data_IF_818137640113
#
_entry.id   IF_818137640113
#
_cell.length_a   1.000
_cell.length_b   1.000
_cell.length_c   1.000
_cell.angle_alpha   90.00
_cell.angle_beta   90.00
_cell.angle_gamma   90.00
#
_symmetry.space_group_name_H-M   'P 1'
#
loop_
_entity.id
_entity.type
_entity.pdbx_description
1 polymer ?
#
# COMPACT_ATOMS: atom_id res chain seq x y z
N UNK A 1 11.12 -1.44 -16.04
CA UNK A 1 9.80 -0.57 -16.25
C UNK A 1 9.19 0.14 -15.01
N UNK A 2 9.01 0.76 -14.70
CA UNK A 2 7.81 1.26 -13.50
C UNK A 2 7.06 2.43 -13.99
N UNK A 3 5.34 2.24 -13.17
CA UNK A 3 4.42 3.01 -14.22
C UNK A 3 4.18 3.81 -13.03
N UNK A 4 4.03 5.12 -13.33
CA UNK A 4 3.23 6.38 -12.62
C UNK A 4 4.42 7.21 -11.68
N UNK A 5 5.56 6.79 -11.99
CA UNK A 5 7.00 6.99 -11.84
C UNK A 5 6.79 8.74 -11.19
N UNK A 6 5.71 9.34 -11.02
CA UNK A 6 5.15 10.44 -9.97
C UNK A 6 4.82 10.03 -8.99
N UNK A 7 4.14 9.04 -8.78
CA UNK A 7 3.36 8.88 -7.56
C UNK A 7 4.73 8.15 -5.87
N UNK A 8 3.86 8.39 -4.90
CA UNK A 8 4.89 7.87 -3.68
C UNK A 8 5.62 6.89 -3.69
N UNK A 9 5.16 5.90 -3.64
CA UNK A 9 5.96 4.38 -4.05
C UNK A 9 6.72 4.42 -5.41
N UNK A 10 6.31 4.75 -6.51
CA UNK A 10 6.93 4.72 -7.96
C UNK A 10 7.82 5.41 -7.81
N UNK A 11 8.31 6.61 -7.29
CA UNK A 11 8.83 7.86 -7.31
C UNK A 11 10.35 7.19 -6.40
N UNK A 12 10.02 6.40 -5.24
CA UNK A 12 10.99 5.77 -4.42
C UNK A 12 10.91 4.75 -4.93
N UNK A 13 10.60 3.87 -5.53
CA UNK A 13 11.37 2.58 -5.71
C UNK A 13 12.26 2.87 -7.00
N UNK A 14 12.01 4.08 -8.41
CA UNK A 14 12.45 4.15 -9.14
C UNK A 14 14.12 4.91 -8.48
N UNK A 15 14.29 5.64 -7.28
CA UNK A 15 15.10 5.95 -6.74
C UNK A 15 15.89 4.98 -6.39
N UNK A 16 15.46 3.90 -5.92
CA UNK A 16 16.48 2.66 -5.32
C UNK A 16 16.78 2.10 -6.02
N UNK A 17 16.38 1.84 -7.49
CA UNK A 17 16.78 0.95 -8.49
C UNK A 17 17.40 1.68 -9.12
N UNK A 18 17.80 2.79 -9.59
CA UNK A 18 19.13 3.95 -9.84
C UNK A 18 20.25 3.57 -8.98
N UNK A 19 20.07 3.92 -7.50
CA UNK A 19 20.95 3.34 -6.60
C UNK A 19 21.87 2.02 -6.74
N UNK A 20 20.86 1.34 -6.82
CA UNK A 20 21.27 0.01 -7.01
C UNK A 20 21.63 -0.74 -8.72
N UNK A 21 22.08 0.96 -9.31
CA UNK A 21 23.35 0.59 -10.85
C UNK A 21 21.86 -0.03 -11.79
N UNK A 22 20.44 -0.19 -11.74
CA UNK A 22 19.49 -0.30 -12.90
C UNK A 22 19.44 0.84 -13.93
N UNK A 23 19.17 0.67 -15.15
CA UNK A 23 18.36 1.13 -16.41
C UNK A 23 17.04 1.07 -15.85
N UNK A 24 16.22 2.57 -15.60
CA UNK A 24 14.91 2.78 -15.16
C UNK A 24 13.77 3.71 -16.62
N UNK A 25 13.38 2.62 -17.22
CA UNK A 25 12.14 3.16 -17.97
C UNK A 25 11.05 3.39 -16.89
N UNK A 26 10.33 4.72 -17.21
CA UNK A 26 9.67 4.71 -16.57
C UNK A 26 8.66 5.58 -17.49
N UNK A 27 6.80 5.50 -17.02
CA UNK A 27 5.75 6.26 -17.72
C UNK A 27 5.55 7.30 -16.44
N UNK A 28 5.12 8.58 -17.16
CA UNK A 28 4.78 9.57 -15.90
C UNK A 28 2.92 9.96 -17.15
N UNK A 29 1.89 9.84 -16.19
CA UNK A 29 0.77 10.56 -16.80
C UNK A 29 0.44 12.32 -16.77
N UNK A 30 0.49 13.30 -17.21
CA UNK A 30 0.51 14.56 -16.62
C UNK A 30 -0.73 14.91 -15.86
N UNK A 31 -1.85 14.54 -15.64
CA UNK A 31 -3.11 14.89 -14.92
C UNK A 31 -3.87 13.18 -14.51
N UNK A 32 -3.34 12.47 -13.71
CA UNK A 32 -4.79 11.89 -12.67
C UNK A 32 -5.71 12.45 -12.67
N UNK A 33 -6.48 12.59 -13.54
CA UNK A 33 -8.19 12.92 -12.82
C UNK A 33 -8.75 11.51 -13.03
N UNK A 34 -8.89 10.92 -10.74
CA UNK A 34 -9.94 10.33 -11.01
C UNK A 34 -11.02 11.07 -11.36
N UNK A 35 -11.83 10.48 -12.10
CA UNK A 35 -12.74 11.30 -13.08
C UNK A 35 -14.12 11.54 -11.89
N UNK A 36 -14.09 12.74 -11.88
CA UNK A 36 -15.10 13.30 -11.22
C UNK A 36 -16.31 13.00 -11.62
N UNK A 37 -17.25 12.18 -11.38
CA UNK A 37 -18.76 12.08 -11.60
C UNK A 37 -18.48 10.45 -12.75
N UNK A 38 -17.66 9.58 -12.56
CA UNK A 38 -17.65 8.34 -13.26
C UNK A 38 -18.09 7.55 -12.22
N UNK A 39 -18.78 6.66 -13.20
CA UNK A 39 -19.49 5.55 -12.12
C UNK A 39 -18.70 4.42 -11.82
N UNK A 40 -18.83 4.02 -10.51
CA UNK A 40 -17.62 3.44 -9.90
C UNK A 40 -17.55 1.96 -10.56
N UNK A 41 -18.47 1.63 -11.68
CA UNK A 41 -17.97 0.29 -12.52
C UNK A 41 -16.88 0.39 -13.49
N UNK A 42 -16.93 1.73 -14.11
CA UNK A 42 -15.69 2.20 -15.52
C UNK A 42 -14.57 2.57 -14.35
N UNK A 43 -14.22 3.09 -13.56
CA UNK A 43 -13.25 3.16 -12.79
C UNK A 43 -13.03 2.37 -12.63
N UNK A 44 -13.18 1.14 -12.07
CA UNK A 44 -12.83 -0.04 -11.36
C UNK A 44 -12.96 -0.96 -12.61
N UNK A 45 -13.28 -1.14 -13.86
CA UNK A 45 -12.74 -1.74 -14.78
C UNK A 45 -11.39 -1.36 -15.80
N UNK A 46 -11.75 0.58 -16.15
CA UNK A 46 -10.46 1.35 -16.17
C UNK A 46 -9.20 0.96 -15.81
N UNK A 47 -9.21 0.58 -14.26
CA UNK A 47 -8.03 0.57 -13.57
C UNK A 47 -7.13 -0.97 -13.72
N UNK A 48 -8.60 -2.21 -14.01
CA UNK A 48 -8.31 -3.66 -14.42
C UNK A 48 -7.64 -3.71 -16.10
N UNK A 49 -8.40 -2.94 -16.62
CA UNK A 49 -7.75 -2.99 -18.14
C UNK A 49 -6.22 -2.10 -18.42
N UNK A 50 -6.22 -1.39 -17.72
CA UNK A 50 -4.65 -0.50 -17.65
C UNK A 50 -4.00 -1.54 -17.27
N UNK A 51 -4.05 -2.71 -16.23
CA UNK A 51 -3.13 -3.49 -16.16
C UNK A 51 -2.96 -5.00 -16.97
N UNK A 52 -4.42 -5.19 -17.04
CA UNK A 52 -3.99 -5.87 -18.43
C UNK A 52 -3.45 -5.43 -19.24
N UNK A 53 -3.54 -4.66 -19.67
CA UNK A 53 -2.54 -3.81 -21.06
C UNK A 53 -1.10 -3.80 -20.85
N UNK A 54 -0.44 -3.52 -19.42
CA UNK A 54 0.41 -3.50 -19.48
C UNK A 54 1.46 -4.85 -19.26
N UNK A 55 0.68 -5.41 -18.36
CA UNK A 55 0.85 -7.38 -18.94
C UNK A 55 0.85 -8.20 -20.18
N UNK A 56 0.05 -7.39 -20.92
CA UNK A 56 0.05 -7.81 -22.37
C UNK A 56 0.65 -7.09 -23.18
N UNK A 57 1.15 -5.93 -22.78
CA UNK A 57 2.61 -5.27 -23.48
C UNK A 57 4.50 -6.21 -23.01
N UNK A 58 4.42 -6.17 -21.47
CA UNK A 58 5.41 -7.05 -20.79
C UNK A 58 5.52 -8.58 -21.93
N UNK A 59 4.18 -9.35 -22.13
CA UNK A 59 4.61 -10.40 -23.09
C UNK A 59 4.71 -10.06 -24.23
N UNK A 60 4.56 -9.61 -24.41
CA UNK A 60 4.20 -9.27 -26.21
C UNK A 60 6.24 -8.69 -26.47
N UNK A 61 6.87 -8.32 -24.93
CA UNK A 61 8.22 -7.51 -25.64
C UNK A 61 8.94 -8.90 -25.53
N UNK A 62 8.60 -9.96 -24.90
CA UNK A 62 9.66 -11.09 -25.21
C UNK A 62 10.88 -11.24 -24.34
N UNK A 63 11.32 -9.79 -23.22
CA UNK A 63 12.11 -9.55 -23.21
C UNK A 63 12.28 -9.16 -21.62
N UNK A 64 10.54 -9.20 -20.96
CA UNK A 64 10.90 -9.21 -19.92
C UNK A 64 10.29 -10.79 -18.76
N UNK A 65 11.04 -10.64 -18.00
CA UNK A 65 11.11 -11.91 -17.66
C UNK A 65 10.40 -12.19 -16.01
N UNK A 66 10.30 -11.29 -15.60
CA UNK A 66 9.09 -10.98 -14.43
C UNK A 66 8.56 -9.65 -14.27
N UNK A 67 7.52 -10.05 -14.09
CA UNK A 67 6.50 -8.65 -13.43
C UNK A 67 6.10 -8.78 -12.46
N UNK A 68 6.45 -7.49 -11.13
CA UNK A 68 6.09 -7.78 -9.99
C UNK A 68 5.00 -6.65 -9.78
N UNK A 69 3.98 -6.69 -9.79
CA UNK A 69 2.24 -5.99 -9.22
C UNK A 69 2.52 -5.39 -8.05
N UNK A 70 2.28 -4.43 -8.03
CA UNK A 70 1.87 -3.31 -6.23
C UNK A 70 0.19 -3.86 -6.23
N UNK A 71 0.52 -4.77 -5.28
CA UNK A 71 -1.44 -4.92 -4.90
C UNK A 71 -1.91 -4.10 -3.77
N UNK A 72 -2.70 -4.49 -3.15
CA UNK A 72 -2.84 -3.67 -1.95
C UNK A 72 -3.00 -4.55 -0.46
N UNK A 73 -3.57 -4.31 0.74
CA UNK A 73 -3.92 -5.51 1.81
C UNK A 73 -5.21 -5.24 1.60
N UNK A 74 -5.85 -3.77 1.13
CA UNK A 74 -7.47 -4.05 0.49
C UNK A 74 -7.91 -4.82 -0.48
N UNK A 75 -6.99 -5.87 -0.98
CA UNK A 75 -7.13 -7.35 -1.79
C UNK A 75 -7.77 -7.93 -0.92
N UNK A 76 -7.06 -8.31 0.58
CA UNK A 76 -6.93 -9.41 1.30
C UNK A 76 -8.17 -9.39 2.71
N UNK A 77 -7.53 -8.25 3.15
CA UNK A 77 -8.17 -8.04 4.55
C UNK A 77 -10.05 -7.66 4.45
N UNK A 78 -10.86 -7.53 3.48
CA UNK A 78 -12.04 -6.98 3.80
C UNK A 78 -13.04 -8.29 3.12
N UNK A 79 -13.55 -9.54 4.34
CA UNK A 79 -14.22 -10.45 4.27
C UNK A 79 -14.66 -11.07 5.60
N UNK A 80 -15.89 -11.55 5.38
CA UNK A 80 -16.88 -12.42 6.64
C UNK A 80 -16.40 -13.26 6.98
N UNK A 81 -14.60 -13.48 7.57
CA UNK A 81 -14.28 -14.82 7.68
C UNK A 81 -13.95 -14.96 9.11
N UNK A 82 -14.02 -13.74 9.45
CA UNK A 82 -13.90 -13.41 11.33
C UNK A 82 -12.23 -13.53 11.61
N UNK A 83 -11.32 -13.72 10.91
CA UNK A 83 -10.02 -13.99 10.98
C UNK A 83 -9.17 -12.92 11.75
N UNK A 84 -8.64 -12.67 12.87
CA UNK A 84 -7.38 -11.78 13.15
C UNK A 84 -6.40 -11.24 12.48
N UNK A 85 -5.74 -12.63 11.80
CA UNK A 85 -4.20 -12.51 11.35
C UNK A 85 -4.21 -13.35 9.80
N UNK A 86 -4.70 -12.14 8.43
CA UNK A 86 -5.05 -12.83 7.24
C UNK A 86 -3.44 -13.58 6.41
N UNK A 87 -3.44 -14.09 6.22
CA UNK A 87 -1.71 -14.47 5.17
C UNK A 87 -2.46 -14.21 3.36
N UNK A 88 -1.50 -14.72 2.52
CA UNK A 88 -1.91 -14.60 1.02
C UNK A 88 -2.44 -15.25 0.66
N UNK A 89 -3.43 -16.82 1.24
CA UNK A 89 -4.64 -17.56 0.82
C UNK A 89 -6.04 -16.50 0.75
N UNK A 90 -5.96 -15.71 1.73
CA UNK A 90 -7.37 -14.79 1.70
C UNK A 90 -7.75 -13.83 0.44
N UNK A 91 -8.78 -13.27 0.18
CA UNK A 91 -9.17 -12.37 -0.78
C UNK A 91 -10.36 -11.81 -0.01
N UNK A 92 -10.17 -10.11 -0.38
CA UNK A 92 -11.51 -9.91 0.32
C UNK A 92 -12.42 -10.22 -0.76
N UNK A 93 -13.68 -10.04 -0.04
CA UNK A 93 -15.19 -10.11 -0.73
C UNK A 93 -16.28 -9.02 -1.60
N UNK A 94 -15.79 -8.84 -2.54
CA UNK A 94 -16.74 -7.41 -3.31
C UNK A 94 -18.13 -7.20 -2.67
N UNK A 95 -18.94 -8.46 -2.36
CA UNK A 95 -20.35 -8.34 -2.15
C UNK A 95 -20.26 -7.84 -0.78
N UNK A 96 -19.54 -8.93 0.03
CA UNK A 96 -19.09 -7.43 1.79
C UNK A 96 -19.02 -6.29 1.69
N UNK A 97 -17.98 -5.94 0.89
CA UNK A 97 -17.22 -4.17 0.64
C UNK A 97 -18.38 -3.66 0.26
N UNK A 98 -18.98 -4.01 -0.65
CA UNK A 98 -20.60 -3.21 -1.04
C UNK A 98 -21.19 -3.05 -0.19
N UNK A 99 -21.74 -4.24 0.52
CA UNK A 99 -22.85 -4.13 1.84
C UNK A 99 -22.34 -3.37 3.24
N UNK A 100 -21.29 -3.25 3.10
CA UNK A 100 -20.76 -2.76 4.67
C UNK A 100 -20.84 -0.80 4.12
N UNK A 101 -21.05 -0.71 2.89
CA UNK A 101 -21.01 1.33 2.80
C UNK A 101 -19.61 1.61 3.35
N UNK A 102 -18.24 1.22 2.90
CA UNK A 102 -17.37 2.15 3.54
C UNK A 102 -17.14 3.09 2.75
N UNK A 103 -16.46 3.95 3.05
CA UNK A 103 -15.95 5.22 2.38
C UNK A 103 -15.44 5.10 0.87
N UNK A 104 -14.51 4.79 1.34
CA UNK A 104 -13.46 3.51 0.07
C UNK A 104 -13.60 2.49 -0.43
N UNK A 105 -14.77 1.95 -0.62
CA UNK A 105 -15.31 0.48 -0.76
C UNK A 105 -14.82 0.50 -2.35
N UNK A 106 -14.41 1.32 -3.19
CA UNK A 106 -14.75 1.64 -4.69
C UNK A 106 -13.48 0.85 -5.03
N UNK A 107 -12.14 1.68 -4.05
CA UNK A 107 -10.94 1.38 -3.96
C UNK A 107 -10.48 0.08 -3.81
N UNK A 108 -11.05 -0.82 -2.29
CA UNK A 108 -10.88 -1.54 -2.34
C UNK A 108 -11.17 -2.57 -3.50
N UNK A 109 -12.87 -2.86 -3.35
CA UNK A 109 -13.02 -3.76 -4.85
C UNK A 109 -11.66 -3.65 -6.33
N UNK A 110 -11.77 -1.90 -6.83
CA UNK A 110 -10.14 -1.83 -7.72
C UNK A 110 -9.56 -2.76 -7.68
N UNK A 111 -8.94 -2.93 -6.52
CA UNK A 111 -7.22 -3.50 -6.25
C UNK A 111 -7.98 -5.02 -5.98
N UNK A 112 -8.65 -5.66 -5.39
CA UNK A 112 -9.33 -6.81 -5.64
C UNK A 112 -9.15 -7.64 -6.82
N UNK A 113 -10.41 -6.97 -7.54
CA UNK A 113 -10.49 -7.23 -9.14
C UNK A 113 -9.66 -7.05 -9.87
N UNK A 114 -8.54 -6.54 -9.86
CA UNK A 114 -7.55 -5.94 -10.80
C UNK A 114 -6.44 -6.82 -10.20
N UNK A 115 -5.84 -7.11 -9.04
CA UNK A 115 -5.40 -8.61 -8.57
C UNK A 115 -5.00 -9.75 -8.92
N UNK A 116 -6.98 -10.04 -9.24
CA UNK A 116 -7.19 -11.52 -9.41
C UNK A 116 -7.21 -11.39 -10.82
N UNK A 117 -7.56 -10.62 -11.73
CA UNK A 117 -7.48 -10.38 -13.58
C UNK A 117 -6.29 -10.54 -13.81
N UNK A 118 -5.15 -10.32 -13.24
CA UNK A 118 -3.55 -9.88 -13.20
C UNK A 118 -3.18 -11.57 -13.00
N UNK A 119 -3.42 -11.91 -12.02
CA UNK A 119 -2.98 -13.42 -11.68
C UNK A 119 -3.52 -14.34 -13.08
N UNK A 120 -4.98 -14.24 -13.41
CA UNK A 120 -5.36 -15.55 -13.95
C UNK A 120 -4.87 -14.87 -15.59
N UNK A 121 -4.76 -13.57 -15.90
CA UNK A 121 -4.05 -13.52 -17.15
C UNK A 121 -2.52 -13.92 -16.98
N UNK A 122 -1.80 -13.74 -16.13
CA UNK A 122 -0.51 -14.03 -16.34
C UNK A 122 -0.56 -15.90 -16.26
N UNK A 123 -1.54 -16.71 -15.40
CA UNK A 123 -1.35 -18.39 -15.48
C UNK A 123 -1.63 -18.48 -16.88
N UNK A 124 -2.97 -17.63 -17.41
CA UNK A 124 -3.42 -18.36 -18.75
C UNK A 124 -1.82 -18.05 -19.66
N UNK A 125 -0.82 -17.26 -19.78
CA UNK A 125 -0.48 -16.99 -20.84
C UNK A 125 0.82 -17.12 -20.48
N UNK A 126 1.24 -17.67 -19.10
CA UNK A 126 2.77 -18.02 -18.70
C UNK A 126 4.05 -17.02 -18.64
N UNK A 127 3.04 -15.82 -18.28
CA UNK A 127 3.71 -14.91 -17.90
C UNK A 127 4.48 -14.63 -15.90
N UNK A 128 5.19 -14.81 -15.97
CA UNK A 128 5.97 -14.93 -14.41
C UNK A 128 5.58 -13.40 -14.06
N UNK A 129 4.48 -13.50 -13.01
CA UNK A 129 3.84 -12.87 -12.21
C UNK A 129 3.85 -12.78 -10.69
N UNK A 130 4.66 -11.97 -9.92
CA UNK A 130 4.40 -11.46 -8.52
C UNK A 130 3.36 -10.45 -7.92
N UNK A 131 2.94 -10.87 -6.92
CA UNK A 131 2.32 -9.58 -6.82
C UNK A 131 2.85 -9.08 -5.22
N UNK A 132 3.38 -8.34 -4.67
CA UNK A 132 3.56 -7.52 -3.20
C UNK A 132 2.44 -6.91 -2.98
N UNK A 133 1.81 -7.16 -1.80
CA UNK A 133 0.90 -6.50 -1.12
C UNK A 133 1.33 -5.85 0.41
N UNK A 134 1.51 -4.17 -0.06
CA UNK A 134 1.58 -3.45 1.26
C UNK A 134 0.66 -2.91 2.34
N UNK A 135 0.74 -2.98 3.09
CA UNK A 135 -0.34 -2.31 3.88
C UNK A 135 -0.56 -0.29 3.95
N UNK A 136 -0.60 -0.08 5.05
CA UNK A 136 -0.22 1.52 5.02
C UNK A 136 1.40 1.18 5.02
N UNK A 137 1.55 2.09 3.74
CA UNK A 137 3.28 2.60 3.09
C UNK A 137 3.09 4.31 4.48
N UNK A 138 4.27 4.04 4.75
CA UNK A 138 4.74 5.80 6.11
C UNK A 138 6.15 5.40 5.86
N UNK A 139 6.63 6.63 5.76
CA UNK A 139 7.97 7.42 5.91
C UNK A 139 8.33 8.68 4.71
N UNK A 140 9.14 8.66 4.41
CA UNK A 140 9.83 9.61 3.68
C UNK A 140 9.70 9.61 2.08
N UNK A 141 9.31 10.87 1.61
CA UNK A 141 8.69 11.20 0.03
C UNK A 141 9.43 11.98 -0.46
N UNK A 142 9.58 11.34 -2.23
CA UNK A 142 10.09 12.60 -2.84
C UNK A 142 9.15 13.56 -3.85
N UNK A 143 8.26 12.89 -3.81
CA UNK A 143 6.78 13.58 -4.59
C UNK A 143 6.35 15.24 -3.76
N UNK A 144 6.15 15.77 -4.81
CA UNK A 144 5.97 17.22 -4.64
C UNK A 144 4.43 17.17 -3.75
N UNK A 145 3.66 16.53 -4.01
CA UNK A 145 1.97 15.88 -3.22
C UNK A 145 2.45 15.48 -1.91
N UNK A 146 1.44 15.60 -0.53
CA UNK A 146 1.51 14.78 0.00
C UNK A 146 0.85 13.45 -0.11
N UNK A 147 1.52 12.00 0.01
CA UNK A 147 1.24 10.43 -0.20
C UNK A 147 -0.42 10.70 0.94
N UNK A 148 -1.25 9.87 0.06
CA UNK A 148 -2.56 9.51 1.19
C UNK A 148 -2.31 8.71 2.08
N UNK A 149 -1.48 7.99 1.92
CA UNK A 149 -1.23 7.53 3.25
C UNK A 149 -0.48 7.71 3.98
N UNK A 150 0.67 8.87 3.79
CA UNK A 150 0.94 9.08 4.80
C UNK A 150 0.20 10.67 5.29
N UNK A 151 -0.63 11.42 4.79
CA UNK A 151 -1.76 12.04 5.58
C UNK A 151 -2.48 11.00 6.36
N UNK A 152 -3.45 10.02 5.57
CA UNK A 152 -3.85 9.39 6.73
C UNK A 152 -2.76 8.40 8.23
N UNK A 153 -1.97 8.67 7.69
CA UNK A 153 -1.48 7.76 9.09
C UNK A 153 -0.43 9.05 10.04
N UNK A 154 -0.50 10.31 10.07
CA UNK A 154 -0.34 11.48 10.20
C UNK A 154 -1.51 12.60 10.97
N UNK A 155 -2.39 11.56 10.61
CA UNK A 155 -3.79 12.53 10.92
C UNK A 155 -3.58 13.01 12.18
N UNK A 156 -3.37 12.14 13.34
CA UNK A 156 -3.14 13.26 14.70
C UNK A 156 -2.45 14.08 15.18
N UNK A 157 -1.21 13.91 14.09
CA UNK A 157 -0.59 15.03 13.82
C UNK A 157 -0.76 16.65 13.22
N UNK A 158 -1.46 15.88 12.33
CA UNK A 158 -2.52 17.20 11.07
C UNK A 158 -3.71 17.93 12.09
N UNK A 159 -4.11 17.19 12.74
CA UNK A 159 -5.23 17.32 13.67
C UNK A 159 -6.80 17.15 12.91
N UNK A 160 -6.28 15.75 11.88
CA UNK A 160 -7.52 15.37 10.67
C UNK A 160 -7.89 14.41 11.19
N UNK A 161 -9.76 14.96 12.35
CA UNK A 161 -10.74 13.73 12.97
C UNK A 161 -10.89 12.63 11.70
N UNK A 162 -11.66 13.11 10.91
CA UNK A 162 -12.28 12.40 9.81
C UNK A 162 -11.32 10.84 9.26
N UNK A 163 -10.00 11.08 9.83
CA UNK A 163 -9.34 9.64 9.38
C UNK A 163 -8.99 8.90 10.41
N UNK A 164 -10.10 9.10 11.67
CA UNK A 164 -9.55 8.35 12.77
C UNK A 164 -10.37 7.21 12.62
N UNK A 165 -11.27 7.13 11.89
CA UNK A 165 -11.88 5.70 11.83
C UNK A 165 -11.31 4.70 11.03
N UNK A 166 -9.95 5.20 10.30
CA UNK A 166 -9.04 4.55 9.61
C UNK A 166 -8.18 3.83 10.05
N UNK A 167 -7.41 4.32 11.53
CA UNK A 167 -6.53 4.25 12.54
C UNK A 167 -6.97 3.70 13.64
N UNK A 168 -8.00 2.67 13.89
CA UNK A 168 -8.16 2.02 14.81
C UNK A 168 -7.42 0.52 15.36
N UNK A 169 -6.97 -0.03 13.88
CA UNK A 169 -5.97 -1.24 14.39
C UNK A 169 -5.23 -1.34 13.04
N UNK A 170 -3.86 -0.41 12.94
CA UNK A 170 -3.13 -0.26 11.51
C UNK A 170 -1.89 -1.16 11.45
N UNK A 171 -1.85 -2.18 10.15
CA UNK A 171 -1.26 -2.65 9.62
C UNK A 171 -0.04 -1.46 9.00
N UNK A 172 0.99 -1.42 9.19
CA UNK A 172 2.21 -0.36 8.64
C UNK A 172 3.28 -0.83 8.13
N UNK A 173 4.25 -0.47 6.77
CA UNK A 173 5.54 -0.76 6.54
C UNK A 173 6.08 0.62 5.93
N UNK A 174 7.11 0.74 6.27
CA UNK A 174 8.26 1.80 5.71
C UNK A 174 8.25 1.51 4.07
N UNK A 175 8.25 2.69 3.62
CA UNK A 175 8.70 2.86 1.71
C UNK A 175 9.83 2.49 1.55
N UNK A 176 10.46 2.30 2.25
CA UNK A 176 11.99 1.35 2.24
C UNK A 176 12.15 0.36 1.70
N UNK A 177 11.25 -0.62 3.06
CA UNK A 177 10.88 -1.75 3.46
C UNK A 177 10.01 -2.52 2.36
N UNK A 178 9.21 -2.20 1.48
CA UNK A 178 8.00 -1.85 0.53
C UNK A 178 9.13 -1.63 -0.74
N UNK A 179 10.11 -0.64 -1.13
CA UNK A 179 10.93 -0.22 -2.29
C UNK A 179 12.01 -1.65 -2.38
N UNK A 180 12.56 -2.29 -1.19
CA UNK A 180 13.51 -3.08 -1.27
C UNK A 180 12.35 -4.33 -1.62
N UNK A 181 11.65 -4.75 -0.95
CA UNK A 181 10.64 -6.14 -1.19
C UNK A 181 10.28 -6.07 -2.41
N UNK A 182 10.37 -5.23 -3.48
CA UNK A 182 10.19 -5.31 -4.61
C UNK A 182 11.30 -5.63 -5.38
N UNK A 183 12.27 -5.07 -5.11
CA UNK A 183 13.56 -5.73 -5.91
C UNK A 183 14.18 -6.56 -5.63
N UNK A 184 14.11 -6.86 -4.17
CA UNK A 184 13.71 -8.39 -3.90
C UNK A 184 13.30 -9.60 -4.17
N UNK A 185 11.57 -9.31 -4.60
CA UNK A 185 11.09 -10.47 -5.37
C UNK A 185 11.36 -10.52 -7.05
N UNK A 186 11.85 -9.07 -7.66
CA UNK A 186 12.09 -9.08 -8.84
C UNK A 186 13.56 -10.19 -9.29
N UNK A 187 14.37 -9.98 -7.88
CA UNK A 187 15.65 -10.86 -8.43
C UNK A 187 15.73 -12.59 -7.52
N UNK A 188 14.40 -13.12 -6.74
CA UNK A 188 14.70 -14.27 -5.54
C UNK A 188 13.93 -14.90 -6.65
N UNK A 189 14.54 -16.32 -7.39
CA UNK A 189 14.20 -16.88 -8.55
C UNK A 189 13.07 -17.88 -8.04
N UNK A 190 13.10 -18.24 -6.94
CA UNK A 190 11.95 -19.09 -6.43
C UNK A 190 10.35 -18.38 -6.27
N UNK A 191 10.42 -16.78 -6.26
CA UNK A 191 9.75 -15.90 -5.80
C UNK A 191 8.14 -16.62 -6.80
N UNK A 192 6.95 -16.54 -5.80
CA UNK A 192 5.88 -16.86 -6.82
C UNK A 192 4.53 -16.45 -6.19
N UNK A 193 3.36 -15.93 -6.93
CA UNK A 193 2.56 -15.68 -6.29
C UNK A 193 2.34 -14.48 -5.75
N UNK A 194 1.67 -14.79 -4.43
CA UNK A 194 1.18 -13.56 -3.96
C UNK A 194 2.44 -12.85 -2.61
N UNK A 195 2.89 -11.78 -2.09
CA UNK A 195 3.41 -11.60 -0.63
C UNK A 195 2.62 -10.21 -0.04
N UNK A 196 2.88 -10.58 0.78
CA UNK A 196 2.28 -9.77 2.02
C UNK A 196 3.54 -8.84 2.70
N UNK A 197 3.67 -7.56 2.86
CA UNK A 197 4.70 -6.37 2.91
C UNK A 197 4.40 -5.76 3.96
N UNK A 198 4.18 -6.40 4.99
CA UNK A 198 3.60 -5.37 6.63
C UNK A 198 4.48 -6.05 7.67
N UNK A 199 5.20 -4.56 8.35
CA UNK A 199 6.08 -4.62 9.72
C UNK A 199 5.67 -4.76 10.83
N UNK A 200 4.47 -3.87 10.91
CA UNK A 200 4.12 -3.54 12.72
C UNK A 200 2.53 -3.36 12.31
N UNK A 201 2.04 -3.74 13.53
CA UNK A 201 0.36 -3.50 13.72
C UNK A 201 0.48 -2.53 15.14
N UNK A 202 -0.29 -1.29 14.97
CA UNK A 202 -0.67 -0.53 15.65
C UNK A 202 -1.50 0.27 15.73
N UNK A 203 -2.74 0.31 17.28
CA UNK A 203 -3.61 0.47 17.48
C UNK A 203 -4.04 1.67 17.50
N UNK A 204 -4.87 2.75 17.60
CA UNK A 204 -4.96 4.26 17.95
C UNK A 204 -4.33 4.58 19.05
N UNK A 205 -4.93 3.81 20.05
CA UNK A 205 -3.96 4.35 21.38
C UNK A 205 -2.54 4.25 21.84
N UNK A 206 -2.02 3.07 20.88
CA UNK A 206 -0.77 2.95 20.94
C UNK A 206 -0.04 4.03 20.04
N UNK A 207 -0.90 4.43 19.40
CA UNK A 207 -0.38 5.56 18.32
C UNK A 207 -0.17 6.75 18.93
N UNK A 208 -1.50 7.04 19.39
CA UNK A 208 -1.36 8.33 20.30
C UNK A 208 -0.45 8.77 21.66
N UNK A 209 -0.06 7.29 22.10
CA UNK A 209 0.58 7.24 23.21
C UNK A 209 2.18 7.62 22.56
N UNK A 210 2.45 6.69 21.57
CA UNK A 210 3.40 6.83 20.56
C UNK A 210 3.95 8.27 20.19
N UNK A 211 2.90 9.12 19.65
CA UNK A 211 3.11 10.37 18.85
C UNK A 211 3.25 11.11 20.08
N UNK A 212 2.38 11.06 21.40
CA UNK A 212 2.87 12.16 22.41
C UNK A 212 3.76 12.02 23.04
N UNK A 213 4.06 11.11 23.20
CA UNK A 213 5.60 10.88 23.90
C UNK A 213 7.16 11.24 23.08
N UNK A 214 6.84 10.97 21.96
CA UNK A 214 8.04 11.42 20.61
C UNK A 214 7.91 12.87 20.33
N UNK A 215 6.58 13.78 20.19
CA UNK A 215 6.02 14.85 19.58
C UNK A 215 6.19 15.38 20.50
N UNK A 216 6.10 16.06 21.72
CA UNK A 216 5.29 17.05 22.32
C UNK A 216 4.82 18.40 22.23
N UNK A 217 5.74 18.44 20.60
CA UNK A 217 4.96 19.88 20.40
C UNK A 217 3.85 19.38 19.56
N UNK A 218 2.99 18.23 19.40
CA UNK A 218 1.56 18.11 18.65
C UNK A 218 0.90 18.04 20.03
N UNK A 219 -0.49 18.55 19.48
CA UNK A 219 -1.53 18.45 20.33
C UNK A 219 -1.93 17.12 20.03
N UNK A 220 -1.66 16.01 20.37
CA UNK A 220 -2.36 14.65 20.21
C UNK A 220 -3.27 14.45 20.78
N UNK A 221 -4.62 14.01 20.43
CA UNK A 221 -5.64 13.28 20.75
C UNK A 221 -5.11 12.61 22.02
N UNK A 222 -6.39 12.52 23.47
CA UNK A 222 -6.41 11.74 24.98
C UNK A 222 -6.84 10.49 25.05
N UNK A 223 -6.23 9.53 25.16
CA UNK A 223 -6.98 8.13 25.65
C UNK A 223 -8.13 8.26 25.61
N UNK A 224 -8.84 9.27 26.81
CA UNK A 224 -10.15 9.19 26.72
C UNK A 224 -11.35 9.36 25.73
N UNK A 225 -10.60 10.86 25.00
CA UNK A 225 -11.39 10.66 23.82
C UNK A 225 -11.52 9.98 22.12
N UNK A 226 -9.83 8.69 22.76
CA UNK A 226 -9.89 7.71 21.29
C UNK A 226 -11.13 6.59 21.81
N UNK A 227 -11.17 6.31 23.17
CA UNK A 227 -12.43 5.15 23.41
C UNK A 227 -13.69 5.64 22.40
N UNK A 228 -14.28 7.10 22.33
CA UNK A 228 -15.60 7.19 21.55
C UNK A 228 -15.08 7.03 19.84
N UNK A 229 -14.14 7.07 19.70
CA UNK A 229 -13.62 6.79 17.95
C UNK A 229 -14.12 5.39 17.71
N UNK A 230 -15.55 5.31 16.79
CA UNK A 230 -15.54 3.91 16.24
C UNK A 230 -15.19 4.46 15.25
N UNK A 231 -15.06 3.23 14.54
CA UNK A 231 -14.10 2.87 13.11
C UNK A 231 -13.81 1.88 12.86
N UNK A 232 -13.26 1.33 11.75
CA UNK A 232 -12.87 -0.27 10.64
C UNK A 232 -11.94 -1.09 11.61
N UNK A 233 -12.25 -1.71 12.34
CA UNK A 233 -11.17 -3.38 12.83
C UNK A 233 -10.59 -3.93 11.84
N UNK A 234 -9.72 -3.20 11.25
CA UNK A 234 -8.96 -4.32 9.78
C UNK A 234 -8.53 -5.12 10.49
N UNK A 235 -8.13 -6.80 10.15
CA UNK A 235 -7.57 -8.23 10.42
C UNK A 235 -6.31 -7.63 10.00
N UNK A 236 -5.15 -7.84 10.76
CA UNK A 236 -3.84 -8.00 10.75
C UNK A 236 -3.30 -8.58 9.81
N UNK A 237 -2.21 -8.44 8.71
CA UNK A 237 -1.47 -9.33 7.92
C UNK A 237 -0.33 -9.72 8.11
N UNK A 238 -0.30 -11.43 7.71
CA UNK A 238 0.85 -11.82 7.94
C UNK A 238 2.18 -11.66 6.64
N UNK A 239 3.21 -11.15 7.12
CA UNK A 239 4.36 -10.91 5.93
C UNK A 239 5.33 -12.69 6.21
N UNK A 240 4.92 -13.49 7.03
CA UNK A 240 5.84 -14.81 6.95
C UNK A 240 5.87 -15.27 5.65
N UNK A 241 5.41 -15.67 4.60
CA UNK A 241 6.12 -15.48 3.56
C UNK A 241 6.89 -15.22 3.05
N UNK A 242 7.08 -14.09 3.12
CA UNK A 242 7.85 -12.95 2.59
C UNK A 242 9.55 -12.61 3.12
N UNK A 243 9.15 -13.26 4.57
CA UNK A 243 10.13 -13.50 6.13
C UNK A 243 11.21 -14.85 5.47
N UNK A 244 10.46 -16.29 5.33
CA UNK A 244 10.58 -17.14 5.22
C UNK A 244 11.55 -17.35 3.94
N UNK A 245 11.05 -16.13 3.25
CA UNK A 245 11.93 -16.14 1.54
C UNK A 245 13.31 -15.66 1.73
N UNK A 246 13.51 -15.18 2.96
CA UNK A 246 14.68 -14.50 3.11
C UNK A 246 15.25 -13.25 3.45
N UNK A 247 13.89 -11.96 3.47
CA UNK A 247 13.59 -10.65 3.21
C UNK A 247 13.68 -10.42 4.64
N UNK A 248 14.40 -9.36 4.94
CA UNK A 248 14.27 -8.81 6.31
C UNK A 248 13.75 -7.10 6.22
N UNK A 249 12.57 -6.95 7.19
CA UNK A 249 12.79 -5.32 7.28
C UNK A 249 13.68 -5.12 8.00
N UNK A 250 13.97 -3.47 7.75
CA UNK A 250 14.75 -2.79 8.40
C UNK A 250 14.52 -1.48 9.44
N UNK A 251 12.98 -1.56 9.28
CA UNK A 251 12.69 -0.14 9.57
C UNK A 251 11.71 -0.29 10.44
N UNK A 252 10.94 0.57 11.44
CA UNK A 252 9.99 0.46 12.69
C UNK A 252 9.55 1.52 12.62
N UNK A 253 8.07 1.70 13.49
CA UNK A 253 7.65 2.27 13.82
C UNK A 253 8.02 4.20 14.16
N UNK A 254 9.38 4.12 14.89
CA UNK A 254 9.87 5.12 15.18
C UNK A 254 10.62 5.95 13.42
N UNK A 255 11.41 4.92 12.78
CA UNK A 255 11.86 5.51 11.55
C UNK A 255 10.69 6.08 10.66
N UNK A 256 9.83 4.88 10.38
CA UNK A 256 8.47 5.59 9.60
C UNK A 256 8.00 6.93 9.70
N UNK A 257 7.49 7.15 11.37
CA UNK A 257 7.20 8.45 11.88
C UNK A 257 7.89 9.91 11.25
N UNK A 258 9.32 9.39 12.40
CA UNK A 258 10.15 10.44 12.21
C UNK A 258 10.69 10.80 10.48
N UNK A 259 10.53 10.05 9.29
CA UNK A 259 11.22 10.17 8.34
C UNK A 259 9.73 10.92 7.37
N UNK A 260 8.65 10.65 8.05
CA UNK A 260 7.57 11.29 7.28
C UNK A 260 7.37 12.84 7.73
N UNK A 261 7.05 12.76 9.26
CA UNK A 261 6.81 14.22 9.65
C UNK A 261 8.20 14.89 9.23
N UNK A 262 9.43 14.73 9.27
CA UNK A 262 10.71 15.39 9.02
C UNK A 262 10.39 15.92 7.43
N UNK A 263 9.93 15.22 6.77
CA UNK A 263 9.55 15.32 4.96
C UNK A 263 8.24 15.96 5.12
N UNK A 264 7.65 16.45 6.12
CA UNK A 264 6.38 17.28 6.19
C UNK A 264 6.60 18.59 6.36
N UNK A 265 7.99 18.60 7.26
CA UNK A 265 8.19 19.75 7.81
C UNK A 265 8.64 20.21 6.87
N UNK A 266 9.62 19.90 6.00
CA UNK A 266 10.45 20.58 5.40
C UNK A 266 9.82 20.67 3.44
N UNK A 267 8.47 20.01 3.44
CA UNK A 267 7.73 20.52 2.42
C UNK A 267 6.79 21.44 2.73
N UNK A 268 6.61 21.76 3.79
CA UNK A 268 5.69 23.10 4.25
C UNK A 268 4.38 22.48 4.52
N UNK A 269 4.05 20.94 4.92
CA UNK A 269 3.01 20.35 4.88
C UNK A 269 2.45 20.41 6.54
N UNK A 270 3.58 21.04 7.70
CA UNK A 270 3.86 20.82 8.84
C UNK A 270 4.49 22.28 9.09
#
# INVERSE_FOLDING_TARGET
MSIGGTGFLASWLIMKLLEQGYSVNTTVRPHPDFGNGEAEGVVIQGAADGALGILKACLNSKTVKRVVYTSSASAVAFNDSGVEMMDESYWSNVDYIRASNLPIGSYFISKTLTEKRALEFAEKHGLDLVTLIPTYILGPFICPKMPASVHTSLAMVLGDQEQYELLINTSMVHIDDVARAHIFLLEYPEAKGRYICSSDIITIEEMSKFLSAKYPEYSIPTLEYLKDVEGFKIPGVSSKKLLDSGFKFRYGLDEMFDGAIQCCKEKGFL
#
